data_IF_890130409326
#
_entry.id   IF_890130409326
#
_cell.length_a   1.000
_cell.length_b   1.000
_cell.length_c   1.000
_cell.angle_alpha   90.00
_cell.angle_beta   90.00
_cell.angle_gamma   90.00
#
_symmetry.space_group_name_H-M   'P 1'
#
loop_
_entity.id
_entity.type
_entity.pdbx_description
1 polymer ?
#
# COMPACT_ATOMS: atom_id res chain seq x y z
N UNK A 1 30.76 37.71 18.87
CA UNK A 1 30.08 36.23 18.43
C UNK A 1 29.19 36.89 17.80
N UNK A 2 28.25 37.56 16.94
CA UNK A 2 27.41 38.20 16.36
C UNK A 2 27.01 37.44 14.45
N UNK A 3 28.02 37.14 14.11
CA UNK A 3 28.43 36.99 12.83
C UNK A 3 27.44 35.15 12.58
N UNK A 4 27.56 34.46 13.61
CA UNK A 4 27.25 32.84 13.07
C UNK A 4 25.79 32.57 13.02
N UNK A 5 24.87 33.41 13.82
CA UNK A 5 23.35 33.53 13.78
C UNK A 5 22.81 34.13 12.70
N UNK A 6 23.37 34.54 11.92
CA UNK A 6 22.77 35.31 10.24
C UNK A 6 22.70 33.93 9.40
N UNK A 7 23.94 33.96 9.55
CA UNK A 7 24.46 32.74 8.29
C UNK A 7 23.26 31.39 8.43
N UNK A 8 23.41 30.94 9.90
CA UNK A 8 22.39 29.51 10.19
C UNK A 8 21.14 30.16 9.92
N UNK A 9 20.47 31.76 10.17
CA UNK A 9 19.15 32.17 10.21
C UNK A 9 18.90 31.51 8.73
N UNK A 10 19.91 32.14 7.50
CA UNK A 10 19.61 32.28 6.03
C UNK A 10 19.40 30.93 5.52
N UNK A 11 20.92 29.76 6.19
CA UNK A 11 20.81 28.76 5.85
C UNK A 11 19.24 27.29 5.89
N UNK A 12 18.71 28.07 6.86
CA UNK A 12 17.34 27.55 8.01
C UNK A 12 16.25 28.37 6.87
N UNK A 13 16.29 29.64 6.55
CA UNK A 13 15.51 29.73 5.28
C UNK A 13 15.35 29.68 3.88
N UNK A 14 16.42 29.04 3.27
CA UNK A 14 17.23 28.84 2.34
C UNK A 14 16.65 26.77 1.86
N UNK A 15 16.71 26.58 3.63
CA UNK A 15 16.09 24.71 3.50
C UNK A 15 14.48 24.96 3.46
N UNK A 16 13.89 25.97 4.13
CA UNK A 16 13.05 26.13 3.96
C UNK A 16 12.20 26.37 2.98
N UNK A 17 12.42 26.89 1.76
CA UNK A 17 12.26 27.28 1.09
C UNK A 17 12.20 26.51 -0.20
N UNK A 18 13.17 25.82 0.24
CA UNK A 18 13.33 24.25 -1.03
C UNK A 18 12.24 22.99 -0.43
N UNK A 19 11.26 23.21 0.26
CA UNK A 19 10.50 22.16 1.20
C UNK A 19 8.58 23.22 0.89
N UNK A 20 8.86 24.05 0.00
CA UNK A 20 7.49 24.74 -0.55
C UNK A 20 6.77 23.86 -1.09
N UNK A 21 5.76 22.78 -1.04
CA UNK A 21 5.22 21.71 -2.04
C UNK A 21 4.63 22.46 -3.16
N UNK A 22 5.38 22.29 -4.55
CA UNK A 22 5.09 22.93 -5.97
C UNK A 22 3.37 22.61 -5.94
N UNK A 23 3.21 23.36 -6.88
CA UNK A 23 1.63 22.81 -7.57
C UNK A 23 1.60 21.34 -7.71
N UNK A 24 0.55 21.15 -6.70
CA UNK A 24 0.00 19.18 -6.95
C UNK A 24 0.14 19.14 -8.88
N UNK A 25 0.85 18.46 -9.18
CA UNK A 25 0.57 18.69 -10.60
C UNK A 25 0.29 17.40 -10.90
N UNK A 26 -0.92 17.29 -10.99
CA UNK A 26 -1.76 16.37 -11.23
C UNK A 26 -1.27 15.04 -12.07
N UNK A 27 -1.39 13.81 -12.25
CA UNK A 27 0.03 12.75 -12.63
C UNK A 27 -0.90 13.11 -14.21
N UNK A 28 0.03 12.61 -15.39
CA UNK A 28 0.25 12.69 -16.72
C UNK A 28 -1.40 12.50 -17.38
N UNK A 29 -2.24 11.15 -17.01
CA UNK A 29 -3.17 10.92 -16.97
C UNK A 29 -4.50 11.64 -16.82
N UNK A 30 -4.53 12.34 -15.53
CA UNK A 30 -4.88 13.59 -15.50
C UNK A 30 -5.26 14.69 -15.87
N UNK A 31 -4.31 14.82 -16.90
CA UNK A 31 -3.71 16.32 -17.73
C UNK A 31 -4.52 15.34 -19.01
N UNK A 32 -4.65 14.27 -19.47
CA UNK A 32 -5.02 14.01 -21.04
C UNK A 32 -6.96 14.60 -21.30
N UNK A 33 -6.30 15.17 -22.24
CA UNK A 33 -8.04 15.99 -22.72
C UNK A 33 -8.86 14.87 -22.87
N UNK A 34 -8.67 13.46 -23.58
CA UNK A 34 -9.83 12.40 -23.52
C UNK A 34 -10.34 12.13 -22.35
N UNK A 35 -9.24 12.07 -21.41
CA UNK A 35 -9.67 11.82 -20.03
C UNK A 35 -10.75 12.61 -19.37
N UNK A 36 -10.20 14.15 -19.20
CA UNK A 36 -11.39 14.98 -18.23
C UNK A 36 -12.17 15.43 -19.23
N UNK A 37 -12.41 15.16 -20.63
CA UNK A 37 -13.49 15.38 -21.56
C UNK A 37 -14.28 14.41 -21.07
N UNK A 38 -14.27 12.78 -20.94
CA UNK A 38 -15.07 12.25 -20.74
C UNK A 38 -15.51 11.98 -19.04
N UNK A 39 -14.31 12.25 -17.95
CA UNK A 39 -15.13 12.77 -16.60
C UNK A 39 -16.10 13.26 -16.64
N UNK A 40 -15.68 15.20 -17.34
CA UNK A 40 -16.34 15.80 -16.90
C UNK A 40 -17.99 15.25 -17.61
N UNK A 41 -18.07 14.72 -18.80
CA UNK A 41 -19.22 14.47 -19.39
C UNK A 41 -19.75 13.39 -18.58
N UNK A 42 -19.26 12.33 -18.09
CA UNK A 42 -19.86 11.12 -17.35
C UNK A 42 -20.53 11.79 -15.78
N UNK A 43 -19.92 13.05 -15.06
CA UNK A 43 -20.17 13.35 -13.81
C UNK A 43 -21.48 14.23 -14.21
N UNK A 44 -21.15 15.41 -15.19
CA UNK A 44 -22.47 15.82 -15.46
C UNK A 44 -23.72 14.67 -15.91
N UNK A 45 -23.76 13.96 -16.81
CA UNK A 45 -25.15 13.23 -16.89
C UNK A 45 -25.18 11.96 -16.10
N UNK A 46 -24.64 11.61 -15.15
CA UNK A 46 -24.52 10.31 -14.32
C UNK A 46 -25.01 10.35 -12.64
N UNK A 47 -23.80 11.87 -12.33
CA UNK A 47 -23.49 12.16 -10.96
C UNK A 47 -24.48 13.61 -10.29
N UNK A 48 -25.85 13.70 -11.17
CA UNK A 48 -26.49 15.16 -11.16
C UNK A 48 -28.17 14.34 -10.64
N UNK A 49 -29.05 15.33 -9.96
CA UNK A 49 -30.55 15.17 -10.36
C UNK A 49 -31.22 13.51 -9.92
N UNK A 50 -32.16 13.23 -10.72
CA UNK A 50 -32.20 12.33 -11.02
C UNK A 50 -31.54 10.88 -11.87
N UNK A 51 -30.32 10.71 -12.34
CA UNK A 51 -29.65 10.38 -12.99
C UNK A 51 -28.80 9.57 -11.70
N UNK A 52 -28.39 10.66 -10.42
CA UNK A 52 -27.66 10.16 -9.57
C UNK A 52 -28.64 9.49 -8.65
N UNK A 53 -29.85 9.10 -8.23
CA UNK A 53 -30.59 8.42 -8.02
C UNK A 53 -30.81 6.75 -8.06
N UNK A 54 -31.20 6.68 -9.86
CA UNK A 54 -31.02 5.65 -10.46
C UNK A 54 -29.86 5.05 -10.81
N UNK A 55 -28.22 5.39 -10.62
CA UNK A 55 -26.99 4.96 -10.22
C UNK A 55 -27.39 4.24 -8.76
N UNK A 56 -27.55 5.00 -7.56
CA UNK A 56 -27.69 5.05 -6.31
C UNK A 56 -28.49 3.25 -6.03
N UNK A 57 -29.65 3.48 -7.17
CA UNK A 57 -31.09 2.65 -7.16
C UNK A 57 -30.20 1.03 -7.79
N UNK A 58 -29.00 0.89 -9.05
CA UNK A 58 -28.34 -0.03 -9.68
C UNK A 58 -27.64 -0.21 -8.77
N UNK A 59 -27.11 0.57 -7.78
CA UNK A 59 -25.35 0.53 -7.86
C UNK A 59 -25.13 -0.74 -6.80
N UNK A 60 -24.53 -2.33 -7.79
CA UNK A 60 -24.04 -3.35 -6.63
C UNK A 60 -23.95 -3.12 -5.33
N UNK A 61 -24.52 -3.92 -4.55
CA UNK A 61 -24.14 -4.14 -2.92
C UNK A 61 -22.73 -3.94 -2.39
N UNK A 62 -22.49 -4.94 -3.53
CA UNK A 62 -20.62 -4.38 -2.71
C UNK A 62 -19.83 -3.18 -3.52
N UNK A 63 -20.25 -2.63 -4.09
CA UNK A 63 -19.91 -1.13 -4.25
C UNK A 63 -20.36 -0.13 -3.39
N UNK A 64 -22.16 -0.39 -3.43
CA UNK A 64 -22.43 0.39 -1.82
C UNK A 64 -21.99 -0.12 -0.37
N UNK A 65 -21.49 -1.11 -0.40
CA UNK A 65 -20.91 -1.44 1.15
C UNK A 65 -20.07 -0.92 1.30
N UNK A 66 -19.14 -0.99 0.09
CA UNK A 66 -17.42 -0.19 0.25
C UNK A 66 -17.63 1.15 -0.69
N UNK A 67 -18.49 1.70 0.04
CA UNK A 67 -19.22 3.61 -0.83
C UNK A 67 -18.39 3.72 -1.24
N UNK A 68 -18.50 3.14 -2.65
CA UNK A 68 -18.09 3.57 -4.17
C UNK A 68 -19.00 5.14 -4.30
N UNK A 69 -18.63 5.90 -4.72
CA UNK A 69 -19.53 7.29 -5.79
C UNK A 69 -19.50 6.69 -6.83
N UNK A 70 -20.46 7.80 -7.47
CA UNK A 70 -21.00 7.73 -8.63
C UNK A 70 -19.67 8.47 -9.34
N UNK A 71 -18.90 9.67 -8.80
CA UNK A 71 -17.64 10.11 -9.38
C UNK A 71 -16.68 9.41 -9.52
N UNK A 72 -16.17 8.11 -8.47
CA UNK A 72 -15.12 7.18 -8.40
C UNK A 72 -15.45 6.15 -9.55
N UNK A 73 -16.69 5.95 -9.95
CA UNK A 73 -17.16 5.03 -11.12
C UNK A 73 -16.63 5.74 -12.36
N UNK A 74 -17.35 7.04 -12.33
CA UNK A 74 -16.94 7.50 -13.93
C UNK A 74 -15.28 7.85 -14.04
N UNK A 75 -14.41 8.23 -12.65
CA UNK A 75 -13.24 8.11 -12.78
C UNK A 75 -12.95 6.75 -13.16
N UNK A 76 -13.08 5.40 -13.07
CA UNK A 76 -12.47 4.25 -13.11
C UNK A 76 -12.82 4.29 -15.08
N UNK A 77 -14.42 4.52 -15.26
CA UNK A 77 -14.26 4.16 -16.38
C UNK A 77 -13.82 5.06 -17.55
N UNK A 78 -13.59 6.59 -17.13
CA UNK A 78 -13.18 7.27 -18.13
C UNK A 78 -11.77 7.02 -18.29
N UNK A 79 -10.81 6.80 -17.22
CA UNK A 79 -9.61 6.10 -16.98
C UNK A 79 -9.05 5.13 -18.11
N UNK A 80 -10.43 4.01 -18.13
CA UNK A 80 -10.07 3.06 -18.52
C UNK A 80 -10.32 2.88 -20.33
N UNK A 81 -11.38 3.41 -20.67
CA UNK A 81 -11.53 4.27 -21.85
C UNK A 81 -9.75 4.64 -22.36
N UNK A 82 -9.44 5.71 -21.92
CA UNK A 82 -8.14 6.14 -21.99
C UNK A 82 -6.89 5.28 -22.30
N UNK A 83 -6.94 4.01 -21.12
CA UNK A 83 -5.78 3.40 -21.28
C UNK A 83 -6.05 2.55 -22.74
N UNK A 84 -7.55 2.19 -22.77
CA UNK A 84 -7.77 0.91 -23.96
C UNK A 84 -7.28 1.56 -25.11
N UNK A 85 -7.42 2.98 -25.24
CA UNK A 85 -7.06 3.90 -26.74
C UNK A 85 -5.52 3.95 -26.62
N UNK A 86 -4.59 4.36 -25.69
CA UNK A 86 -3.33 4.23 -25.23
C UNK A 86 -2.86 2.68 -26.05
N UNK A 87 -3.23 1.66 -25.26
CA UNK A 87 -2.67 0.43 -25.98
C UNK A 87 -3.13 -0.18 -27.25
N UNK A 88 -4.19 0.59 -27.34
CA UNK A 88 -4.22 0.33 -29.12
C UNK A 88 -3.86 0.59 -29.71
N UNK A 89 -3.34 2.18 -29.92
CA UNK A 89 -2.53 2.88 -30.51
C UNK A 89 -0.53 2.64 -30.36
N UNK A 90 -0.42 1.69 -29.19
CA UNK A 90 0.80 1.00 -28.62
C UNK A 90 1.69 2.29 -28.02
N UNK A 91 1.09 3.11 -27.69
CA UNK A 91 1.53 4.03 -26.49
C UNK A 91 1.56 3.59 -25.02
N UNK A 92 2.74 4.22 -24.56
CA UNK A 92 2.30 3.78 -22.41
C UNK A 92 1.84 4.51 -22.51
N UNK A 93 0.63 3.68 -21.70
CA UNK A 93 0.10 3.87 -20.25
C UNK A 93 0.63 4.83 -19.40
N UNK A 94 -0.58 5.92 -19.24
CA UNK A 94 0.37 6.74 -17.96
C UNK A 94 -0.64 6.23 -16.66
N UNK A 95 0.20 6.82 -15.60
CA UNK A 95 -0.23 6.88 -14.27
C UNK A 95 -1.65 8.13 -13.95
N UNK A 96 -2.50 7.55 -13.52
CA UNK A 96 -4.13 8.19 -13.43
C UNK A 96 -4.03 8.73 -11.79
N UNK A 97 -4.32 10.14 -11.26
CA UNK A 97 -4.31 10.47 -9.84
C UNK A 97 -3.19 9.95 -9.03
N UNK A 98 -2.38 10.00 -9.66
CA UNK A 98 -1.06 9.27 -9.03
C UNK A 98 -0.73 7.89 -8.33
N UNK A 99 -1.51 6.97 -9.28
CA UNK A 99 -1.51 5.43 -9.31
C UNK A 99 -1.60 5.20 -11.14
N UNK A 100 -1.06 3.57 -11.17
CA UNK A 100 -1.38 3.24 -12.57
C UNK A 100 -2.59 2.51 -12.20
N UNK A 101 -3.31 2.28 -13.48
CA UNK A 101 -4.56 1.25 -13.50
C UNK A 101 -4.23 -0.06 -13.14
N UNK A 102 -5.66 -0.09 -12.77
CA UNK A 102 -5.85 -1.36 -12.29
C UNK A 102 -7.03 -2.15 -12.20
N UNK A 103 -7.58 -3.30 -12.81
CA UNK A 103 -8.87 -3.76 -13.06
C UNK A 103 -8.95 -3.98 -11.75
N UNK A 104 -10.51 -3.78 -11.41
CA UNK A 104 -11.35 -3.98 -10.35
C UNK A 104 -11.92 -5.32 -10.64
N UNK A 105 -11.71 -5.72 -9.23
CA UNK A 105 -12.60 -7.45 -9.32
C UNK A 105 -13.67 -7.39 -8.10
N UNK A 106 -14.52 -7.04 -8.47
CA UNK A 106 -15.71 -7.65 -7.29
C UNK A 106 -15.48 -5.72 -6.70
N UNK A 107 -15.29 -6.19 -5.13
CA UNK A 107 -14.31 -5.05 -4.27
C UNK A 107 -13.74 -4.60 -3.41
N UNK A 108 -12.79 -5.15 -4.58
CA UNK A 108 -11.12 -4.59 -4.66
C UNK A 108 -10.30 -4.09 -5.32
N UNK A 109 -9.66 -3.23 -5.01
CA UNK A 109 -9.27 -2.13 -6.10
C UNK A 109 -7.83 -2.86 -6.21
N UNK A 110 -6.97 -3.53 -5.34
CA UNK A 110 -5.73 -3.46 -5.69
C UNK A 110 -5.74 -5.39 -5.46
N UNK A 111 -5.98 -6.48 -6.25
CA UNK A 111 -6.55 -7.47 -6.06
C UNK A 111 -5.67 -8.65 -5.40
N UNK A 112 -4.01 -8.75 -6.20
CA UNK A 112 -3.00 -9.09 -5.79
C UNK A 112 -2.73 -8.59 -4.50
N UNK A 113 -2.39 -7.64 -4.39
CA UNK A 113 -1.91 -7.05 -3.24
C UNK A 113 -2.39 -7.03 -1.75
N UNK A 114 -4.09 -6.97 -2.35
CA UNK A 114 -5.40 -7.37 -1.13
C UNK A 114 -5.32 -9.16 -0.72
N UNK A 115 -4.72 -9.83 -1.93
CA UNK A 115 -4.96 -11.63 -1.74
C UNK A 115 -3.39 -11.96 -1.06
N UNK A 116 -2.38 -11.28 -1.45
CA UNK A 116 -1.17 -11.22 -1.08
C UNK A 116 -0.76 -10.94 0.31
N UNK A 117 -1.19 -9.82 1.03
CA UNK A 117 -1.59 -9.67 1.94
C UNK A 117 -2.60 -10.59 3.19
N UNK A 118 -3.54 -10.93 2.31
CA UNK A 118 -4.06 -12.26 3.29
C UNK A 118 -3.47 -13.47 3.44
N UNK A 119 -2.92 -13.84 2.27
CA UNK A 119 -1.65 -15.01 2.50
C UNK A 119 -0.85 -15.03 3.41
N UNK A 120 0.04 -13.98 3.37
CA UNK A 120 0.79 -13.18 4.62
C UNK A 120 0.26 -13.37 6.16
N UNK A 121 -0.96 -12.90 6.16
CA UNK A 121 -1.41 -12.97 7.97
C UNK A 121 -1.72 -14.86 7.51
N UNK A 122 -2.42 -15.30 7.36
CA UNK A 122 -2.51 -16.85 7.12
C UNK A 122 -1.36 -17.30 7.33
N UNK A 123 -0.30 -17.40 6.79
CA UNK A 123 1.26 -17.79 6.78
C UNK A 123 1.66 -17.84 8.14
N UNK A 124 1.56 -15.91 9.06
CA UNK A 124 2.30 -15.66 10.08
C UNK A 124 0.70 -16.68 11.07
N UNK A 125 -0.54 -16.61 11.03
CA UNK A 125 -1.16 -17.52 11.86
C UNK A 125 -1.03 -18.72 11.88
N UNK A 126 -0.46 -19.57 10.54
CA UNK A 126 0.04 -21.08 10.81
C UNK A 126 1.10 -21.27 12.05
N UNK A 127 2.35 -20.26 11.51
CA UNK A 127 3.82 -20.51 11.94
C UNK A 127 3.52 -19.79 13.61
N UNK A 128 2.23 -19.05 13.95
CA UNK A 128 2.18 -19.11 15.21
C UNK A 128 1.59 -19.85 15.74
N UNK A 129 0.91 -21.15 15.17
CA UNK A 129 0.13 -21.95 15.73
C UNK A 129 1.58 -23.70 15.88
N UNK A 130 2.25 -23.44 14.84
CA UNK A 130 2.97 -24.48 14.42
C UNK A 130 3.91 -24.21 16.38
N UNK A 131 4.47 -22.71 16.40
CA UNK A 131 5.39 -22.03 17.18
C UNK A 131 4.72 -22.26 18.68
N UNK A 132 4.03 -22.21 18.30
CA UNK A 132 3.09 -22.64 20.34
C UNK A 132 2.93 -23.99 20.32
N UNK A 133 2.56 -25.03 19.23
CA UNK A 133 3.35 -26.70 19.40
C UNK A 133 4.11 -27.15 19.80
N UNK A 134 5.43 -26.78 19.17
CA UNK A 134 6.32 -26.87 19.38
C UNK A 134 7.97 -26.16 20.55
N UNK A 135 7.17 -24.91 20.62
CA UNK A 135 7.97 -24.23 22.18
C UNK A 135 7.31 -24.32 23.15
N UNK A 136 8.37 -24.45 24.07
CA UNK A 136 7.89 -24.41 25.47
C UNK A 136 7.24 -23.42 26.13
N UNK A 137 6.52 -22.82 26.97
CA UNK A 137 6.11 -21.87 27.24
C UNK A 137 7.31 -20.88 28.30
N UNK A 138 8.02 -21.80 28.59
CA UNK A 138 9.30 -21.54 29.85
C UNK A 138 9.92 -20.59 28.94
N UNK A 139 10.30 -20.71 27.64
CA UNK A 139 10.98 -20.24 26.86
C UNK A 139 11.48 -18.62 27.05
N UNK A 140 12.63 -17.92 27.39
CA UNK A 140 12.63 -16.65 27.19
C UNK A 140 12.55 -15.97 25.69
N UNK A 141 11.88 -16.52 24.66
CA UNK A 141 11.62 -15.78 23.44
C UNK A 141 10.51 -15.85 23.43
N UNK A 142 9.62 -16.75 23.93
CA UNK A 142 8.01 -17.21 23.97
C UNK A 142 7.06 -16.17 23.32
N UNK A 143 7.14 -15.23 24.64
CA UNK A 143 6.22 -14.46 24.99
C UNK A 143 6.21 -13.25 23.58
N UNK A 144 7.27 -12.75 23.54
CA UNK A 144 8.44 -11.81 22.14
C UNK A 144 7.48 -12.18 20.99
N UNK A 145 7.90 -13.52 20.81
CA UNK A 145 7.30 -14.39 19.69
C UNK A 145 6.16 -14.10 18.97
N UNK A 146 5.12 -14.71 20.11
CA UNK A 146 3.65 -14.83 20.47
C UNK A 146 3.25 -13.44 20.40
N UNK A 147 3.97 -12.09 20.95
CA UNK A 147 3.68 -10.74 20.76
C UNK A 147 3.71 -10.26 19.22
N UNK A 148 5.00 -10.37 18.36
CA UNK A 148 5.49 -10.17 17.26
C UNK A 148 4.19 -10.68 16.44
N UNK A 149 4.15 -11.98 16.87
CA UNK A 149 2.80 -12.75 15.46
C UNK A 149 1.52 -12.10 16.03
N UNK A 150 1.08 -11.16 17.11
CA UNK A 150 -0.28 -10.49 17.31
C UNK A 150 -0.10 -9.54 16.27
N UNK A 151 1.06 -8.43 16.72
CA UNK A 151 0.76 -7.30 16.10
C UNK A 151 1.21 -7.54 14.61
N UNK A 152 2.06 -8.63 13.88
CA UNK A 152 1.66 -8.80 12.31
C UNK A 152 0.63 -9.34 11.99
N UNK A 153 -0.25 -10.06 12.58
CA UNK A 153 -1.53 -10.47 12.08
C UNK A 153 -2.70 -9.17 11.94
N UNK A 154 -2.23 -8.71 12.76
CA UNK A 154 -3.47 -7.44 12.44
C UNK A 154 -2.92 -6.35 11.96
N UNK A 155 -1.19 -5.84 11.62
CA UNK A 155 -0.64 -5.28 10.64
C UNK A 155 -1.24 -5.46 8.80
N UNK A 156 -1.45 -7.22 8.65
CA UNK A 156 -1.68 -8.24 7.46
C UNK A 156 -3.16 -7.80 7.59
N UNK A 157 -3.79 -7.83 8.49
CA UNK A 157 -5.23 -7.85 8.56
C UNK A 157 -5.64 -6.76 7.75
N UNK A 158 -5.43 -5.19 8.56
CA UNK A 158 -5.20 -3.90 7.88
C UNK A 158 -4.95 -3.88 6.55
N UNK A 159 -3.58 -4.48 6.12
CA UNK A 159 -3.10 -4.28 4.76
C UNK A 159 -3.91 -4.92 3.41
N UNK A 160 -4.74 -6.01 3.89
CA UNK A 160 -5.53 -6.57 3.28
C UNK A 160 -7.16 -5.70 2.90
N UNK A 161 -7.34 -5.37 4.20
CA UNK A 161 -8.58 -4.35 4.57
C UNK A 161 -7.95 -2.85 3.08
N UNK A 162 -7.03 -2.29 3.57
CA UNK A 162 -6.68 -1.36 2.41
C UNK A 162 -6.39 -1.47 1.22
N UNK A 163 -5.86 -2.64 0.84
CA UNK A 163 -5.88 -3.00 -0.61
C UNK A 163 -7.57 -3.50 -1.23
N UNK A 164 -8.23 -3.94 -0.28
CA UNK A 164 -9.54 -4.09 -0.35
C UNK A 164 -10.75 -2.45 -0.99
N UNK A 165 -9.96 -1.78 -0.58
CA UNK A 165 -10.61 -0.82 -0.45
C UNK A 165 -9.31 0.74 0.27
N UNK A 166 -9.38 1.44 -0.99
CA UNK A 166 -8.17 2.85 -0.55
C UNK A 166 -8.79 3.36 0.92
N UNK A 167 -8.54 3.32 2.09
CA UNK A 167 -9.25 3.62 3.02
C UNK A 167 -8.05 4.67 3.95
N UNK A 168 -8.53 6.22 3.60
CA UNK A 168 -7.36 7.07 4.16
C UNK A 168 -6.94 6.68 5.59
N UNK A 169 -6.82 5.26 6.14
CA UNK A 169 -6.24 5.29 7.40
C UNK A 169 -4.47 5.66 6.83
N UNK A 170 -3.95 6.05 7.83
CA UNK A 170 -2.30 6.39 7.32
C UNK A 170 -1.80 5.51 8.44
N UNK A 171 -0.37 4.98 7.64
CA UNK A 171 0.51 3.63 8.13
C UNK A 171 1.14 4.10 9.29
N UNK A 172 1.13 3.10 10.39
CA UNK A 172 1.63 3.17 11.59
C UNK A 172 3.26 2.34 11.26
N UNK A 173 3.96 2.26 10.43
CA UNK A 173 4.97 1.53 10.06
C UNK A 173 5.76 1.36 10.58
N UNK A 174 5.98 2.98 10.98
CA UNK A 174 7.43 3.83 11.16
C UNK A 174 7.43 3.37 12.94
N UNK A 175 6.46 3.80 13.52
CA UNK A 175 6.98 3.90 14.90
C UNK A 175 7.22 2.25 15.95
N UNK A 176 6.40 1.01 14.69
CA UNK A 176 6.68 -0.31 15.19
C UNK A 176 8.03 -1.01 15.00
N UNK A 177 8.58 -0.45 13.83
CA UNK A 177 10.00 -0.38 13.14
C UNK A 177 10.80 0.09 13.90
N UNK A 178 10.86 1.03 14.41
CA UNK A 178 11.62 1.75 15.31
C UNK A 178 11.79 0.84 16.99
N UNK A 179 10.62 0.64 17.17
CA UNK A 179 10.64 -0.16 18.82
C UNK A 179 11.11 -1.63 18.23
N UNK A 180 11.50 -2.49 17.86
CA UNK A 180 11.76 -4.10 17.01
C UNK A 180 13.48 -4.09 16.60
N UNK A 181 14.03 -3.11 16.05
CA UNK A 181 14.81 -3.14 16.15
C UNK A 181 15.58 -2.47 17.03
N UNK A 182 15.31 -1.24 18.15
CA UNK A 182 15.56 -1.65 19.05
C UNK A 182 15.95 -2.87 20.59
N UNK A 183 14.68 -3.39 20.11
CA UNK A 183 14.56 -4.85 21.06
C UNK A 183 15.45 -5.77 20.41
N UNK A 184 15.82 -5.47 19.24
CA UNK A 184 16.56 -7.18 18.81
C UNK A 184 18.25 -6.77 18.74
N UNK A 185 18.43 -5.43 18.79
CA UNK A 185 19.73 -4.98 19.17
C UNK A 185 20.52 -5.01 20.85
N UNK A 186 18.98 -5.21 21.43
CA UNK A 186 19.38 -5.24 23.16
C UNK A 186 19.15 -6.65 23.31
N UNK A 187 18.58 -7.55 22.75
CA UNK A 187 18.73 -8.91 22.93
C UNK A 187 19.84 -10.17 22.24
N UNK A 188 20.60 -9.57 21.16
CA UNK A 188 21.70 -9.50 20.94
C UNK A 188 22.81 -10.65 21.36
N UNK A 189 22.98 -10.49 22.53
CA UNK A 189 24.12 -10.89 23.83
C UNK A 189 23.51 -12.22 23.71
N UNK A 190 22.22 -12.91 24.46
CA UNK A 190 21.59 -13.64 25.02
C UNK A 190 21.10 -14.45 24.51
N UNK A 191 20.70 -14.68 22.90
CA UNK A 191 20.34 -15.54 22.11
C UNK A 191 20.54 -16.25 20.92
N UNK A 192 21.08 -17.34 20.77
CA UNK A 192 21.83 -17.65 19.80
C UNK A 192 21.23 -17.65 18.31
N UNK A 193 20.00 -17.23 18.16
CA UNK A 193 19.01 -17.44 17.16
C UNK A 193 18.64 -16.34 16.68
N UNK A 194 19.15 -15.48 17.35
CA UNK A 194 19.12 -13.40 16.79
C UNK A 194 19.45 -13.19 15.00
N UNK A 195 20.16 -14.53 14.63
CA UNK A 195 20.50 -14.26 12.92
C UNK A 195 19.19 -14.48 11.88
N UNK A 196 18.47 -15.75 12.84
CA UNK A 196 17.35 -15.71 12.26
C UNK A 196 16.50 -14.44 11.41
N UNK A 197 16.01 -13.96 12.73
CA UNK A 197 15.29 -12.04 13.10
C UNK A 197 16.20 -11.45 12.26
N UNK A 198 17.85 -11.47 12.25
CA UNK A 198 18.52 -10.30 11.16
C UNK A 198 18.55 -10.72 10.05
N UNK A 199 18.67 -11.99 9.25
CA UNK A 199 17.88 -12.49 7.92
C UNK A 199 16.62 -11.83 7.57
N UNK A 200 15.58 -12.02 8.62
CA UNK A 200 14.46 -11.52 8.13
C UNK A 200 14.46 -10.37 7.94
N UNK A 201 14.85 -9.49 8.85
CA UNK A 201 15.01 -7.92 8.43
C UNK A 201 15.72 -7.55 7.36
N UNK A 202 16.62 -8.23 7.42
CA UNK A 202 17.55 -7.83 5.73
C UNK A 202 16.71 -8.02 4.25
N UNK A 203 16.23 -9.32 4.59
CA UNK A 203 15.08 -9.60 3.64
C UNK A 203 14.01 -8.77 3.15
N UNK A 204 13.62 -8.62 4.39
CA UNK A 204 12.24 -7.45 4.57
C UNK A 204 13.03 -6.37 3.71
N UNK A 205 13.66 -5.59 4.17
CA UNK A 205 14.48 -4.29 3.75
C UNK A 205 14.86 -4.74 2.18
N UNK A 206 15.40 -5.92 1.22
CA UNK A 206 15.84 -5.97 0.23
C UNK A 206 14.57 -6.23 -0.57
N UNK A 207 13.12 -6.41 -0.20
CA UNK A 207 11.82 -6.57 -1.00
C UNK A 207 11.12 -5.63 -1.01
N UNK A 208 11.67 -4.76 -0.05
CA UNK A 208 11.10 -3.25 -0.43
C UNK A 208 11.59 -2.41 -1.25
N UNK A 209 12.77 -2.95 -1.79
CA UNK A 209 13.78 -2.14 -2.85
C UNK A 209 12.49 -2.63 -4.33
N UNK A 210 11.77 -3.33 -4.26
CA UNK A 210 10.64 -3.64 -5.44
C UNK A 210 10.10 -2.81 -5.42
N UNK A 211 9.11 -2.17 -4.46
CA UNK A 211 8.38 -0.84 -4.79
C UNK A 211 9.11 0.24 -5.65
N UNK A 212 10.62 0.38 -5.32
CA UNK A 212 11.19 1.49 -6.42
C UNK A 212 11.26 0.89 -7.71
N UNK A 213 10.95 -0.25 -8.35
CA UNK A 213 10.62 -0.48 -9.99
C UNK A 213 9.65 0.22 -10.45
N UNK A 214 8.61 0.89 -10.03
CA UNK A 214 7.64 1.70 -10.50
C UNK A 214 6.85 1.51 -11.68
N UNK A 215 6.41 0.22 -11.79
CA UNK A 215 6.09 -0.20 -13.02
C UNK A 215 4.56 -0.95 -13.23
N UNK A 216 3.89 -0.37 -14.78
CA UNK A 216 2.39 -0.73 -14.97
C UNK A 216 2.45 -2.24 -14.42
N UNK A 217 1.19 -2.10 -14.04
CA UNK A 217 0.38 -3.87 -13.17
C UNK A 217 0.57 -4.52 -14.56
N UNK A 218 1.40 -5.87 -14.57
CA UNK A 218 1.28 -6.96 -14.83
C UNK A 218 -0.33 -7.40 -15.10
N UNK A 219 -0.65 -7.76 -16.18
CA UNK A 219 -2.05 -8.10 -16.63
C UNK A 219 -3.36 -7.40 -15.64
N UNK A 220 -2.71 -6.01 -15.70
CA UNK A 220 -3.64 -5.01 -14.92
C UNK A 220 -4.28 -4.78 -13.66
N UNK A 221 -3.42 -6.16 -12.79
CA UNK A 221 -3.51 -6.71 -11.42
C UNK A 221 -2.58 -6.99 -10.58
N UNK A 222 -1.58 -7.20 -11.09
CA UNK A 222 0.31 -7.28 -10.58
C UNK A 222 1.04 -6.54 -10.79
N UNK A 223 1.43 -5.43 -9.25
CA UNK A 223 2.33 -4.78 -9.78
C UNK A 223 3.30 -4.48 -8.64
N UNK A 224 4.43 -3.39 -8.61
CA UNK A 224 5.67 -3.87 -7.97
C UNK A 224 5.23 -4.26 -6.39
N UNK A 225 4.30 -3.30 -5.57
CA UNK A 225 3.57 -3.64 -4.34
C UNK A 225 3.19 -4.99 -4.12
N UNK A 226 2.27 -5.89 -5.08
CA UNK A 226 1.95 -6.60 -4.84
C UNK A 226 2.97 -7.43 -4.55
N UNK A 227 4.31 -7.57 -5.72
CA UNK A 227 5.23 -8.62 -5.62
C UNK A 227 6.25 -8.32 -4.67
N UNK A 228 5.93 -7.22 -3.47
CA UNK A 228 6.83 -7.04 -2.33
C UNK A 228 6.13 -7.68 -1.19
N UNK A 229 4.69 -7.84 -1.44
CA UNK A 229 3.84 -8.69 -0.66
C UNK A 229 3.94 -10.19 -0.62
N UNK A 230 4.05 -10.38 -2.19
CA UNK A 230 4.33 -12.17 -2.64
C UNK A 230 5.43 -12.45 -1.79
N UNK A 231 6.29 -11.58 -1.78
CA UNK A 231 7.83 -11.96 -1.66
C UNK A 231 8.18 -11.87 0.02
N UNK A 232 7.65 -11.26 0.70
CA UNK A 232 7.28 -11.32 2.19
C UNK A 232 6.53 -12.99 2.89
N UNK A 233 5.88 -13.69 2.56
CA UNK A 233 5.15 -14.98 2.42
C UNK A 233 6.00 -15.86 3.27
N UNK A 234 7.40 -16.16 2.47
CA UNK A 234 8.11 -17.43 2.69
C UNK A 234 8.93 -17.18 4.18
N UNK A 235 8.74 -15.41 4.15
CA UNK A 235 9.89 -15.09 5.23
C UNK A 235 9.04 -14.95 6.84
N UNK A 236 8.05 -15.16 6.68
CA UNK A 236 7.04 -16.09 7.94
C UNK A 236 7.52 -17.79 7.76
N UNK A 237 7.80 -18.35 7.51
CA UNK A 237 8.57 -19.37 7.47
C UNK A 237 10.16 -19.57 7.97
N UNK A 238 10.49 -18.63 7.79
CA UNK A 238 11.54 -18.38 7.95
C UNK A 238 12.07 -17.86 10.00
N UNK A 239 11.25 -17.24 10.15
CA UNK A 239 10.83 -16.29 11.07
C UNK A 239 10.87 -17.45 12.63
N UNK A 240 9.81 -18.17 12.67
CA UNK A 240 9.46 -19.17 13.35
C UNK A 240 10.44 -20.36 13.65
#
# INVERSE_FOLDING_TARGET
>A
MAAGGAARAALLLLLGAAAAPGPARGSQGDREPLYRECLGRCERQNCSGAALRHFRARQPLYMGLTGWTCRDDCKYECMWLTVRLYVQGGHRVPQFHGKWPFSRFLFFQEPASAFASFLNGLASFIMLLRYKAAVPPASPMYPTCVAFAWVSLNAWFWSTVFHTRDTAVTEVRLLNLAWWLRWCLRNRPRLPHVWKCAAVVLLLQALALLELLDFPPLFWVLDAHALWHIGTIPLNVLFY
#
